data_IF_933015392546
#
_entry.id   IF_933015392546
#
_cell.length_a   1.000
_cell.length_b   1.000
_cell.length_c   1.000
_cell.angle_alpha   90.00
_cell.angle_beta   90.00
_cell.angle_gamma   90.00
#
_symmetry.space_group_name_H-M   'P 1'
#
loop_
_entity.id
_entity.type
_entity.pdbx_description
1 polymer ?
#
# COMPACT_ATOMS: atom_id res chain seq x y z
N UNK A 1 60.44 -2.42 2.12
CA UNK A 1 59.46 -3.07 2.89
C UNK A 1 58.90 -2.58 3.94
N UNK A 2 58.82 -1.68 4.69
CA UNK A 2 58.31 -1.54 6.03
C UNK A 2 56.99 -0.68 5.52
N UNK A 3 56.59 -0.14 4.51
CA UNK A 3 55.57 0.67 4.50
C UNK A 3 54.66 0.38 3.70
N UNK A 4 54.10 -0.99 3.15
CA UNK A 4 53.34 -2.20 2.73
C UNK A 4 52.54 -2.94 3.80
N UNK A 5 52.67 -3.23 5.14
CA UNK A 5 52.65 -3.56 6.38
C UNK A 5 51.36 -2.53 7.27
N UNK A 6 51.17 -1.71 7.08
CA UNK A 6 50.86 -0.76 7.79
C UNK A 6 49.44 -0.72 6.86
N UNK A 7 49.11 -0.44 5.82
CA UNK A 7 48.04 -0.03 4.56
C UNK A 7 47.49 -1.23 5.26
N UNK A 8 48.03 -2.57 5.10
CA UNK A 8 47.31 -3.87 5.42
C UNK A 8 46.22 -4.11 6.76
N UNK A 9 47.00 -3.35 7.56
CA UNK A 9 46.57 -3.65 9.24
C UNK A 9 45.32 -2.44 9.20
N UNK A 10 45.54 -1.08 8.66
CA UNK A 10 44.21 -0.23 8.36
C UNK A 10 43.29 -0.55 7.52
N UNK A 11 43.20 -1.59 6.53
CA UNK A 11 42.07 -2.18 5.95
C UNK A 11 41.25 -3.24 6.36
N UNK A 12 41.99 -3.74 7.55
CA UNK A 12 41.52 -5.31 8.34
C UNK A 12 40.79 -4.28 9.55
N UNK A 13 41.38 -3.27 10.14
CA UNK A 13 40.65 -2.43 10.98
C UNK A 13 39.30 -1.73 11.02
N UNK A 14 39.55 -1.38 9.20
CA UNK A 14 38.05 -0.63 8.99
C UNK A 14 37.28 -1.95 8.74
N UNK A 15 37.35 -3.29 8.08
CA UNK A 15 36.42 -3.79 7.77
C UNK A 15 36.26 -4.61 8.89
N UNK A 16 36.90 -4.90 9.94
CA UNK A 16 36.36 -5.47 11.12
C UNK A 16 35.27 -4.79 12.08
N UNK A 17 35.48 -3.35 11.95
CA UNK A 17 34.47 -1.93 12.66
C UNK A 17 33.43 -1.83 11.78
N UNK A 18 33.61 -2.21 10.62
CA UNK A 18 32.58 -2.10 9.68
C UNK A 18 31.15 -3.26 10.01
N UNK A 19 31.84 -4.53 10.19
CA UNK A 19 31.25 -5.50 10.38
C UNK A 19 30.39 -5.72 11.59
N UNK A 20 31.24 -4.80 12.64
CA UNK A 20 30.11 -4.89 14.06
C UNK A 20 29.68 -3.58 14.34
N UNK A 21 29.61 -2.91 13.12
CA UNK A 21 28.78 -2.36 13.34
C UNK A 21 27.25 -1.76 12.56
N UNK A 22 27.69 -2.88 11.50
CA UNK A 22 26.22 -3.62 10.90
C UNK A 22 25.48 -4.72 11.49
N UNK A 23 26.65 -5.65 12.47
CA UNK A 23 25.63 -6.22 13.28
C UNK A 23 25.44 -5.12 14.29
N UNK A 24 25.29 -4.43 14.89
CA UNK A 24 24.70 -3.00 15.85
C UNK A 24 23.62 -2.87 15.10
N UNK A 25 23.64 -2.47 14.05
CA UNK A 25 22.14 -2.01 13.09
C UNK A 25 21.18 -2.88 12.88
N UNK A 26 21.76 -4.03 12.11
CA UNK A 26 21.19 -5.57 12.28
C UNK A 26 19.51 -5.69 13.67
N UNK A 27 20.70 -5.70 14.82
CA UNK A 27 20.18 -6.03 15.99
C UNK A 27 19.71 -4.71 16.32
N UNK A 28 19.68 -3.61 16.02
CA UNK A 28 18.84 -2.21 16.11
C UNK A 28 17.62 -2.38 15.72
N UNK A 29 17.71 -2.52 14.12
CA UNK A 29 16.55 -2.86 13.21
C UNK A 29 15.43 -4.33 13.62
N UNK A 30 15.97 -5.21 14.06
CA UNK A 30 14.82 -6.58 14.10
C UNK A 30 14.58 -6.32 15.22
N UNK A 31 15.27 -5.05 16.60
CA UNK A 31 14.67 -5.41 17.55
C UNK A 31 13.20 -4.21 17.42
N UNK A 32 13.46 -3.01 16.33
CA UNK A 32 12.63 -2.07 16.22
C UNK A 32 11.31 -2.87 15.87
N UNK A 33 11.49 -3.57 15.14
CA UNK A 33 10.59 -4.46 14.26
C UNK A 33 9.77 -5.62 15.15
N UNK A 34 10.16 -6.07 16.00
CA UNK A 34 9.85 -6.78 17.09
C UNK A 34 8.61 -5.58 18.16
N UNK A 35 8.93 -4.92 18.24
CA UNK A 35 7.93 -3.28 19.00
C UNK A 35 7.20 -3.02 17.89
N UNK A 36 7.19 -2.90 16.54
CA UNK A 36 6.42 -2.49 15.77
C UNK A 36 5.44 -3.76 15.61
N UNK A 37 5.57 -4.98 15.06
CA UNK A 37 4.71 -5.90 15.39
C UNK A 37 4.04 -6.08 16.20
N UNK A 38 4.34 -5.95 17.87
CA UNK A 38 3.34 -6.25 18.58
C UNK A 38 3.74 -6.78 19.50
N UNK A 39 5.28 -7.36 19.30
CA UNK A 39 5.73 -8.82 19.80
C UNK A 39 6.28 -8.25 21.73
N UNK A 40 6.64 -6.80 21.12
CA UNK A 40 7.21 -6.21 22.26
C UNK A 40 6.60 -4.57 22.94
N UNK A 41 6.30 -4.00 24.33
CA UNK A 41 5.47 -3.07 24.27
C UNK A 41 6.24 -1.72 23.64
N UNK A 42 5.58 -1.16 22.51
CA UNK A 42 6.09 0.23 22.40
C UNK A 42 6.15 0.67 23.28
N UNK A 43 6.63 2.46 23.65
CA UNK A 43 7.03 3.55 24.48
C UNK A 43 7.24 4.42 24.01
N UNK A 44 6.94 5.63 24.10
CA UNK A 44 7.80 7.31 23.59
C UNK A 44 9.25 7.01 23.86
N UNK A 45 9.72 6.34 25.56
CA UNK A 45 11.18 6.28 25.40
C UNK A 45 11.97 5.95 24.50
N UNK A 46 11.25 4.55 24.28
CA UNK A 46 11.84 3.76 23.24
C UNK A 46 11.94 4.19 21.64
N UNK A 47 10.64 4.88 21.06
CA UNK A 47 10.84 5.40 20.04
C UNK A 47 11.86 6.88 20.18
N UNK A 48 11.64 7.49 21.29
CA UNK A 48 12.91 8.92 21.17
C UNK A 48 14.53 8.22 20.62
N UNK A 49 14.43 7.25 22.04
CA UNK A 49 16.05 6.49 21.48
C UNK A 49 16.20 5.86 20.49
N UNK A 50 15.04 5.48 19.80
CA UNK A 50 15.58 4.47 17.80
C UNK A 50 15.62 5.06 17.26
N UNK A 51 14.29 6.30 16.95
CA UNK A 51 14.06 6.89 15.94
C UNK A 51 14.82 7.68 15.65
N UNK A 52 15.19 8.74 14.97
CA UNK A 52 15.77 10.25 14.83
C UNK A 52 14.60 11.25 14.57
N UNK A 53 14.72 12.49 15.00
CA UNK A 53 13.56 13.29 15.44
C UNK A 53 12.58 13.36 13.86
N UNK A 54 13.03 13.86 12.81
CA UNK A 54 12.64 13.46 11.34
C UNK A 54 11.59 12.43 11.24
N UNK A 55 12.11 11.24 11.78
CA UNK A 55 11.22 10.09 11.31
C UNK A 55 10.27 9.84 12.49
N UNK A 56 10.53 10.22 13.46
CA UNK A 56 9.64 10.13 14.57
C UNK A 56 8.00 11.88 14.38
N UNK A 57 8.58 12.37 14.06
CA UNK A 57 7.76 13.66 13.64
C UNK A 57 7.03 13.19 12.62
N UNK A 58 7.52 12.78 11.24
CA UNK A 58 7.02 11.99 10.38
C UNK A 58 5.62 11.33 10.84
N UNK A 59 6.20 10.18 11.30
CA UNK A 59 4.95 9.46 12.30
C UNK A 59 4.03 9.61 12.97
N UNK A 60 4.12 10.93 13.98
CA UNK A 60 3.38 11.70 14.50
C UNK A 60 2.37 12.36 13.53
N UNK A 61 2.57 13.10 12.33
CA UNK A 61 1.80 13.29 11.71
C UNK A 61 0.87 12.79 11.03
N UNK A 62 1.61 11.68 10.69
CA UNK A 62 0.37 10.63 9.94
C UNK A 62 -0.25 9.80 10.80
N UNK A 63 -0.29 9.77 12.35
CA UNK A 63 -1.43 8.84 12.67
C UNK A 63 -2.10 9.31 13.98
N UNK A 64 -3.42 9.07 13.58
CA UNK A 64 -3.89 9.17 14.41
C UNK A 64 -3.87 8.96 15.57
N UNK A 65 -4.34 10.04 16.44
CA UNK A 65 -5.23 9.95 17.87
C UNK A 65 -5.40 8.53 18.27
N UNK A 66 -4.24 8.30 19.67
CA UNK A 66 -4.23 6.85 20.60
C UNK A 66 -4.17 6.05 20.05
N UNK A 67 -3.59 5.09 18.57
CA UNK A 67 -2.89 4.13 18.48
C UNK A 67 -1.58 4.31 17.32
N UNK A 68 -0.52 3.60 18.33
CA UNK A 68 0.66 3.74 17.24
C UNK A 68 0.60 2.77 16.94
N UNK A 69 0.01 2.50 15.35
CA UNK A 69 -0.19 1.53 14.72
C UNK A 69 1.22 1.03 13.62
N UNK A 70 2.10 2.35 13.32
CA UNK A 70 3.12 2.46 12.67
C UNK A 70 3.01 1.70 11.19
N UNK A 71 2.13 1.96 10.40
CA UNK A 71 1.39 1.58 9.33
C UNK A 71 2.44 1.68 7.79
N UNK A 72 3.30 3.02 8.23
CA UNK A 72 4.77 2.75 7.12
C UNK A 72 5.55 1.78 7.21
N UNK A 73 5.59 1.32 8.62
CA UNK A 73 6.56 -0.04 8.85
C UNK A 73 5.62 -0.95 8.57
N UNK A 74 4.34 -1.54 8.27
CA UNK A 74 3.35 -2.89 8.52
C UNK A 74 3.04 -2.70 7.43
N UNK A 75 2.11 -4.13 6.83
CA UNK A 75 1.39 -4.30 5.90
C UNK A 75 -0.32 -3.59 5.47
N UNK A 76 -0.40 -2.96 6.60
CA UNK A 76 -2.18 -2.53 6.83
C UNK A 76 -2.77 -3.45 7.28
N UNK A 77 -2.94 -4.59 7.23
CA UNK A 77 -3.84 -5.53 7.21
C UNK A 77 -3.41 -6.24 9.02
N UNK A 78 -4.76 -5.62 9.86
CA UNK A 78 -4.81 -5.66 11.08
C UNK A 78 -5.44 -6.75 11.94
N UNK A 79 -6.18 -7.58 11.00
CA UNK A 79 -7.03 -8.86 11.57
C UNK A 79 -6.40 -10.31 11.78
N UNK A 80 -5.72 -10.44 12.56
CA UNK A 80 -4.99 -11.80 12.39
C UNK A 80 -4.39 -12.07 13.88
N UNK A 81 -4.34 -13.33 14.47
CA UNK A 81 -3.75 -13.52 15.88
C UNK A 81 -2.37 -12.62 15.84
N UNK A 82 -1.91 -12.58 16.75
CA UNK A 82 -0.38 -11.79 16.85
C UNK A 82 0.69 -12.87 17.29
N UNK A 83 0.44 -14.00 17.46
CA UNK A 83 1.59 -15.02 17.31
C UNK A 83 1.65 -15.46 15.67
N UNK A 84 1.41 -14.89 14.97
CA UNK A 84 1.35 -14.91 13.30
C UNK A 84 2.63 -13.52 13.22
N UNK A 85 2.70 -13.12 13.82
CA UNK A 85 3.99 -11.61 13.52
C UNK A 85 5.03 -12.13 13.74
N UNK A 86 6.32 -12.00 12.89
CA UNK A 86 7.61 -12.22 13.14
C UNK A 86 8.66 -12.06 11.95
N UNK A 87 9.92 -11.30 12.80
CA UNK A 87 10.81 -10.85 11.62
C UNK A 87 11.81 -11.79 11.02
N UNK A 88 11.40 -12.29 9.69
CA UNK A 88 12.21 -12.79 8.83
C UNK A 88 13.38 -13.34 8.93
N UNK A 89 14.25 -12.03 8.56
CA UNK A 89 15.59 -11.26 7.87
C UNK A 89 15.79 -9.55 7.59
N UNK A 90 17.15 -9.70 8.43
CA UNK A 90 16.81 -8.02 8.30
C UNK A 90 18.39 -7.96 7.21
N UNK A 91 18.81 -7.73 6.15
CA UNK A 91 19.28 -7.98 5.30
C UNK A 91 20.28 -6.29 5.00
N UNK A 92 22.06 -6.32 4.93
CA UNK A 92 22.29 -4.95 4.52
C UNK A 92 22.22 -4.74 3.13
N UNK A 93 21.99 -3.20 3.15
CA UNK A 93 21.67 -2.74 1.58
C UNK A 93 22.95 -2.20 0.90
N UNK A 94 23.74 -1.76 1.53
CA UNK A 94 24.64 -0.10 1.57
C UNK A 94 24.44 1.03 2.02
N UNK A 95 25.16 1.90 2.37
CA UNK A 95 24.63 2.94 2.63
C UNK A 95 24.59 3.24 3.82
N UNK A 96 24.20 2.44 5.08
CA UNK A 96 23.01 2.24 6.14
C UNK A 96 21.93 1.71 6.02
N UNK A 97 21.37 1.60 4.24
CA UNK A 97 20.23 1.27 4.09
C UNK A 97 19.81 -0.36 5.13
N UNK A 98 18.66 -1.17 4.95
CA UNK A 98 18.61 -2.59 5.65
C UNK A 98 17.12 -2.89 4.72
N UNK A 99 16.77 -3.84 4.38
CA UNK A 99 15.79 -4.22 4.12
C UNK A 99 15.31 -5.22 4.98
N UNK A 100 14.33 -5.20 5.46
CA UNK A 100 13.38 -5.90 6.43
C UNK A 100 12.18 -7.02 5.76
N UNK A 101 12.30 -8.25 5.86
CA UNK A 101 11.02 -8.86 5.58
C UNK A 101 10.19 -9.80 6.68
N UNK A 102 9.44 -9.54 6.85
CA UNK A 102 8.78 -10.04 8.43
C UNK A 102 7.59 -10.30 7.90
N UNK A 103 6.74 -11.16 8.62
CA UNK A 103 5.22 -11.44 8.48
C UNK A 103 4.24 -10.33 9.46
N UNK A 104 3.22 -10.16 9.17
CA UNK A 104 2.46 -9.63 10.31
C UNK A 104 1.34 -9.84 10.00
N UNK A 105 0.89 -10.49 11.08
CA UNK A 105 -0.46 -11.51 11.42
C UNK A 105 -0.36 -12.08 10.23
N UNK A 106 0.31 -12.87 9.88
CA UNK A 106 0.49 -14.00 8.63
C UNK A 106 0.64 -13.43 7.40
N UNK A 107 0.95 -12.24 6.92
CA UNK A 107 0.97 -11.40 5.82
C UNK A 107 2.06 -11.22 5.89
N UNK A 108 2.98 -11.29 4.85
CA UNK A 108 4.28 -10.99 4.30
C UNK A 108 4.32 -9.52 4.17
N UNK A 109 5.38 -9.07 4.11
CA UNK A 109 5.98 -7.77 4.15
C UNK A 109 7.59 -6.89 3.95
N UNK A 110 7.92 -6.62 3.10
CA UNK A 110 8.91 -5.92 3.35
C UNK A 110 9.35 -4.02 3.52
N UNK A 111 10.01 -4.00 4.08
CA UNK A 111 10.25 -2.65 4.27
C UNK A 111 12.02 -1.76 4.47
N UNK A 112 12.09 -0.69 3.70
CA UNK A 112 13.66 -0.64 3.88
C UNK A 112 13.61 0.61 4.97
N UNK A 113 14.62 0.43 5.51
CA UNK A 113 15.14 1.36 6.92
C UNK A 113 16.50 1.87 6.67
N UNK A 114 17.18 2.71 6.83
CA UNK A 114 18.06 3.39 7.31
C UNK A 114 18.27 3.91 8.79
N UNK A 115 19.71 3.47 8.60
CA UNK A 115 20.43 3.28 10.16
C UNK A 115 21.61 4.40 10.15
N UNK A 116 21.59 5.51 10.93
CA UNK A 116 22.34 6.18 10.95
C UNK A 116 22.77 6.77 12.58
N UNK A 117 24.04 6.55 12.81
CA UNK A 117 24.12 7.27 14.34
C UNK A 117 23.53 6.69 15.53
N UNK A 118 23.02 5.15 15.15
CA UNK A 118 22.60 3.98 16.12
C UNK A 118 20.89 4.64 15.99
N UNK A 119 20.44 5.34 14.82
CA UNK A 119 19.21 5.61 15.04
C UNK A 119 18.33 5.29 13.74
N UNK A 120 17.69 4.55 13.53
CA UNK A 120 16.89 4.93 12.53
C UNK A 120 16.39 6.36 11.89
N UNK A 121 16.76 6.62 10.97
CA UNK A 121 16.76 7.89 10.18
C UNK A 121 16.37 8.13 8.88
N UNK A 122 15.99 7.17 8.29
CA UNK A 122 15.01 7.35 6.92
C UNK A 122 14.25 5.51 6.64
N UNK A 123 13.33 5.83 6.29
CA UNK A 123 12.41 4.60 5.40
C UNK A 123 11.19 4.55 4.26
N UNK A 124 11.67 3.71 3.55
CA UNK A 124 11.05 3.75 2.35
C UNK A 124 9.68 2.95 2.75
N UNK A 125 8.60 3.99 2.51
CA UNK A 125 7.24 2.91 2.50
C UNK A 125 7.21 1.91 1.37
N UNK A 126 6.13 1.18 2.38
CA UNK A 126 6.23 -0.24 1.50
C UNK A 126 5.66 0.48 -0.10
N UNK A 127 6.57 0.58 -1.21
CA UNK A 127 5.91 0.31 -2.32
C UNK A 127 4.58 -0.66 -2.51
N UNK A 128 3.45 0.17 -2.41
CA UNK A 128 2.55 -1.51 -2.83
C UNK A 128 3.01 -2.45 -3.85
N UNK A 129 3.38 -3.63 -3.39
CA UNK A 129 3.61 -4.53 -4.85
C UNK A 129 2.82 -4.22 -5.79
N UNK A 130 3.70 -4.28 -6.52
CA UNK A 130 3.01 -4.58 -8.22
C UNK A 130 1.94 -5.59 -7.97
N UNK A 131 1.01 -5.60 -8.08
CA UNK A 131 -0.05 -6.68 -7.78
C UNK A 131 -1.15 -6.45 -8.89
N UNK A 132 -1.93 -7.49 -9.15
CA UNK A 132 -3.26 -7.63 -9.98
C UNK A 132 -4.04 -6.32 -9.87
N UNK A 133 -4.20 -5.74 -8.52
CA UNK A 133 -5.25 -4.87 -8.56
C UNK A 133 -4.27 -3.40 -8.11
N UNK A 134 -3.09 -3.69 -8.56
CA UNK A 134 -2.48 -2.16 -8.92
C UNK A 134 -2.36 -2.31 -10.49
N UNK A 135 -2.72 -3.13 -11.03
CA UNK A 135 -2.49 -3.09 -12.70
C UNK A 135 -3.59 -2.88 -13.03
N UNK A 136 -5.11 -3.45 -12.31
CA UNK A 136 -6.29 -2.84 -12.04
C UNK A 136 -6.78 -0.98 -12.37
N UNK A 137 -5.99 -0.64 -11.04
CA UNK A 137 -6.07 0.98 -10.83
C UNK A 137 -5.22 1.49 -12.22
N UNK A 138 -4.72 1.44 -12.03
CA UNK A 138 -3.37 1.55 -13.75
C UNK A 138 -4.39 1.84 -15.05
N UNK A 139 -5.04 0.59 -15.09
CA UNK A 139 -6.42 0.66 -16.23
C UNK A 139 -7.27 1.50 -16.56
N UNK A 140 -7.94 1.61 -14.76
CA UNK A 140 -9.13 2.27 -14.55
C UNK A 140 -8.86 3.68 -15.02
N UNK A 141 -7.17 3.85 -14.25
CA UNK A 141 -7.01 5.39 -13.94
C UNK A 141 -6.75 5.85 -16.27
N UNK A 142 -6.68 5.16 -16.74
CA UNK A 142 -6.22 5.11 -18.56
C UNK A 142 -8.00 5.35 -19.16
N UNK A 143 -8.93 4.30 -18.44
CA UNK A 143 -10.25 4.73 -18.54
C UNK A 143 -10.87 6.09 -18.09
N UNK A 144 -10.39 6.59 -17.05
CA UNK A 144 -10.69 7.76 -16.46
C UNK A 144 -10.15 9.50 -17.47
N UNK A 145 -9.44 8.96 -17.93
CA UNK A 145 -9.40 9.73 -18.97
C UNK A 145 -9.44 10.18 -20.18
N UNK A 146 -11.09 9.27 -20.44
CA UNK A 146 -11.85 9.35 -21.15
C UNK A 146 -12.94 10.30 -21.10
N UNK A 147 -12.94 10.55 -19.42
CA UNK A 147 -14.15 11.22 -19.12
C UNK A 147 -13.74 12.80 -19.05
N UNK A 148 -14.45 13.92 -18.69
CA UNK A 148 -14.25 14.98 -18.21
C UNK A 148 -12.99 14.95 -17.08
N UNK A 149 -11.88 15.89 -17.68
CA UNK A 149 -10.66 15.58 -16.31
C UNK A 149 -11.09 16.39 -15.56
N UNK A 150 -10.41 16.07 -14.35
CA UNK A 150 -10.04 16.64 -12.72
C UNK A 150 -9.11 17.18 -12.56
N UNK A 151 -8.32 17.18 -11.57
CA UNK A 151 -6.85 17.63 -11.06
C UNK A 151 -6.02 16.07 -10.46
N UNK A 152 -7.41 15.33 -9.86
CA UNK A 152 -6.70 13.56 -9.42
C UNK A 152 -8.04 12.99 -10.11
N UNK A 153 -7.85 11.85 -10.71
CA UNK A 153 -8.58 10.71 -11.16
C UNK A 153 -7.97 9.59 -10.19
N UNK A 154 -9.22 9.30 -9.23
CA UNK A 154 -8.93 8.37 -8.39
C UNK A 154 -10.06 6.75 -8.43
N UNK A 155 -9.10 5.69 -8.87
CA UNK A 155 -10.06 4.29 -9.16
C UNK A 155 -10.33 3.96 -8.01
N UNK A 156 -11.29 2.56 -8.04
CA UNK A 156 -11.82 2.12 -7.01
C UNK A 156 -12.71 1.22 -7.46
N UNK A 157 -12.28 0.43 -6.63
CA UNK A 157 -13.53 -1.13 -7.11
C UNK A 157 -13.65 -2.00 -6.00
N UNK A 158 -14.95 -2.83 -6.33
CA UNK A 158 -15.99 -3.79 -5.51
C UNK A 158 -15.67 -5.19 -5.72
N UNK A 159 -14.53 -6.09 -5.57
CA UNK A 159 -14.37 -7.00 -5.82
C UNK A 159 -15.53 -8.23 -5.58
N UNK A 160 -15.99 -9.10 -6.68
CA UNK A 160 -16.58 -9.82 -6.13
C UNK A 160 -16.40 -11.38 -6.27
N UNK A 161 -14.59 -11.33 -6.65
CA UNK A 161 -14.09 -12.47 -6.30
C UNK A 161 -12.81 -12.24 -7.27
N UNK A 162 -12.01 -13.23 -7.19
CA UNK A 162 -10.67 -13.63 -8.16
C UNK A 162 -10.12 -14.60 -7.95
N UNK A 163 -9.30 -15.23 -9.32
CA UNK A 163 -9.08 -16.68 -9.65
C UNK A 163 -7.69 -16.54 -9.83
N UNK A 164 -6.56 -16.71 -9.13
CA UNK A 164 -4.84 -16.65 -9.24
C UNK A 164 -4.23 -17.46 -9.41
N UNK A 165 -4.89 -18.79 -9.44
CA UNK A 165 -3.78 -19.72 -9.89
C UNK A 165 -3.41 -19.90 -10.79
N UNK A 166 -3.68 -19.40 -12.09
CA UNK A 166 -2.89 -18.94 -13.32
C UNK A 166 -2.25 -17.68 -13.48
N UNK A 167 -0.68 -17.17 -13.21
CA UNK A 167 -0.03 -15.99 -13.43
C UNK A 167 -0.65 -15.50 -14.89
N UNK A 168 -0.50 -16.39 -15.96
CA UNK A 168 -1.08 -15.52 -17.34
C UNK A 168 -2.63 -15.16 -17.29
N UNK A 169 -2.98 -15.51 -16.86
CA UNK A 169 -4.61 -15.12 -17.02
C UNK A 169 -5.12 -14.99 -15.32
N UNK A 170 -4.83 -14.27 -14.26
CA UNK A 170 -5.15 -13.66 -13.30
C UNK A 170 -6.39 -12.95 -13.31
N UNK A 171 -7.61 -13.72 -12.96
CA UNK A 171 -9.12 -13.23 -13.58
C UNK A 171 -9.70 -12.36 -11.93
N UNK A 172 -10.56 -10.76 -12.11
CA UNK A 172 -11.13 -10.66 -11.20
C UNK A 172 -12.28 -9.67 -11.19
N UNK A 173 -13.47 -10.16 -10.93
CA UNK A 173 -14.60 -10.42 -11.60
C UNK A 173 -14.93 -8.81 -10.25
N UNK A 174 -15.75 -7.19 -10.52
CA UNK A 174 -15.78 -6.47 -10.05
C UNK A 174 -16.82 -5.37 -10.55
N UNK A 175 -17.08 -4.47 -9.75
CA UNK A 175 -17.58 -3.05 -10.16
C UNK A 175 -16.08 -2.03 -10.18
N UNK A 176 -15.32 -2.31 -11.16
CA UNK A 176 -14.29 -1.08 -11.24
C UNK A 176 -15.05 0.43 -11.08
N UNK A 177 -14.37 0.96 -10.27
CA UNK A 177 -14.70 2.50 -10.48
C UNK A 177 -13.39 3.32 -10.85
N UNK A 178 -13.60 4.59 -11.65
CA UNK A 178 -13.05 5.87 -11.44
C UNK A 178 -13.53 7.22 -11.12
N UNK A 179 -12.96 7.66 -10.39
CA UNK A 179 -13.52 9.33 -10.11
C UNK A 179 -12.44 10.44 -10.69
N UNK A 180 -12.99 10.80 -11.37
CA UNK A 180 -12.55 12.20 -11.51
C UNK A 180 -12.80 13.95 -10.18
N UNK A 181 -11.88 14.39 -9.89
CA UNK A 181 -11.87 15.12 -9.05
C UNK A 181 -11.13 17.08 -8.88
N UNK A 182 -11.66 17.69 -8.72
CA UNK A 182 -11.52 18.45 -8.30
C UNK A 182 -10.55 19.14 -6.63
N UNK A 183 -9.47 19.45 -6.38
CA UNK A 183 -9.50 19.74 -4.95
C UNK A 183 -10.01 21.52 -4.41
N UNK A 184 -10.81 21.46 -3.58
CA UNK A 184 -11.24 22.74 -2.66
C UNK A 184 -11.23 22.72 -1.41
N UNK A 185 -9.33 23.63 -1.20
CA UNK A 185 -9.37 22.60 0.46
C UNK A 185 -8.87 21.91 0.51
N UNK A 186 -9.45 20.78 1.80
CA UNK A 186 -9.50 19.71 2.41
C UNK A 186 -10.96 18.07 1.63
N UNK A 187 -11.31 19.43 0.60
CA UNK A 187 -12.74 18.37 -0.19
C UNK A 187 -12.07 18.40 -1.75
N UNK A 188 -12.42 16.42 -1.92
CA UNK A 188 -12.17 16.46 -3.48
C UNK A 188 -13.85 16.59 -4.25
N UNK A 189 -13.81 17.44 -4.73
CA UNK A 189 -15.00 17.57 -5.74
C UNK A 189 -15.79 17.08 -6.75
N UNK A 190 -16.13 15.86 -7.13
CA UNK A 190 -16.50 14.95 -7.77
C UNK A 190 -16.74 16.11 -9.61
N UNK A 191 -15.82 15.74 -10.02
CA UNK A 191 -16.12 16.27 -12.15
C UNK A 191 -16.95 15.81 -12.70
N UNK A 192 -16.41 13.82 -12.65
CA UNK A 192 -16.76 13.18 -13.55
C UNK A 192 -16.17 11.46 -13.21
N UNK A 193 -16.62 10.85 -14.06
CA UNK A 193 -16.46 9.27 -13.39
C UNK A 193 -17.86 7.96 -14.16
N UNK A 194 -17.64 7.00 -13.84
CA UNK A 194 -18.02 5.87 -13.94
C UNK A 194 -17.84 5.02 -12.95
N UNK A 195 -18.88 3.68 -13.49
CA UNK A 195 -18.72 2.58 -13.06
C UNK A 195 -18.56 1.05 -14.24
N UNK A 196 -17.56 0.72 -13.86
CA UNK A 196 -17.58 -0.68 -15.46
C UNK A 196 -17.27 -2.00 -14.61
N UNK A 197 -18.41 -2.40 -14.42
CA UNK A 197 -18.81 -3.82 -14.05
C UNK A 197 -18.05 -4.77 -14.47
N UNK A 198 -17.54 -6.33 -14.88
CA UNK A 198 -17.22 -6.84 -15.52
C UNK A 198 -16.08 -7.80 -14.98
N UNK A 199 -15.91 -8.62 -15.93
CA UNK A 199 -14.19 -9.21 -15.77
C UNK A 199 -12.92 -9.23 -16.10
N UNK A 200 -12.07 -8.77 -15.48
CA UNK A 200 -10.65 -7.79 -15.72
C UNK A 200 -9.66 -9.20 -15.83
N UNK A 201 -9.04 -9.34 -16.46
CA UNK A 201 -8.02 -9.96 -16.95
C UNK A 201 -6.41 -10.17 -16.70
N UNK A 202 -6.14 -10.03 -16.04
CA UNK A 202 -4.45 -9.72 -15.28
C UNK A 202 -3.45 -11.00 -16.13
N UNK A 203 -2.53 -10.18 -16.34
CA UNK A 203 -0.99 -11.07 -16.15
C UNK A 203 -0.06 -10.88 -15.50
N UNK A 204 0.95 -11.49 -15.40
CA UNK A 204 2.44 -11.15 -14.64
C UNK A 204 3.24 -11.02 -15.94
N UNK A 205 3.87 -9.92 -15.93
CA UNK A 205 5.11 -10.32 -16.95
C UNK A 205 6.21 -9.60 -16.28
N UNK A 206 6.95 -9.76 -16.80
CA UNK A 206 8.74 -9.32 -16.59
C UNK A 206 8.93 -7.64 -15.58
N UNK A 207 8.29 -7.01 -16.05
CA UNK A 207 8.10 -5.95 -15.98
C UNK A 207 6.83 -5.22 -14.97
N UNK A 208 6.33 -6.74 -13.92
CA UNK A 208 4.92 -6.30 -13.16
C UNK A 208 3.93 -7.37 -13.47
N UNK A 209 2.91 -6.43 -13.39
CA UNK A 209 1.30 -6.80 -13.64
C UNK A 209 0.39 -6.10 -15.14
N UNK A 210 -0.18 -6.47 -15.71
CA UNK A 210 -0.80 -5.47 -16.86
C UNK A 210 -2.28 -6.23 -17.20
N UNK A 211 -3.21 -5.65 -17.10
CA UNK A 211 -4.52 -5.81 -17.84
C UNK A 211 -4.11 -5.87 -19.52
N UNK A 212 -5.07 -7.23 -19.86
CA UNK A 212 -4.84 -7.70 -20.70
C UNK A 212 -5.84 -7.79 -21.80
N UNK A 213 -7.45 -7.78 -21.01
CA UNK A 213 -8.44 -8.09 -21.37
C UNK A 213 -9.40 -7.33 -20.61
N UNK A 214 -10.51 -7.30 -20.80
CA UNK A 214 -11.87 -6.28 -19.88
C UNK A 214 -12.96 -7.31 -20.67
N UNK A 215 -13.57 -7.73 -20.05
CA UNK A 215 -14.99 -8.43 -20.21
C UNK A 215 -15.80 -7.33 -19.93
N UNK A 216 -16.69 -6.47 -20.64
CA UNK A 216 -17.55 -5.35 -19.28
C UNK A 216 -18.79 -5.80 -19.57
N UNK A 217 -19.56 -5.42 -18.59
CA UNK A 217 -20.72 -5.87 -18.71
C UNK A 217 -21.93 -4.97 -19.58
N UNK A 218 -22.90 -5.07 -20.54
CA UNK A 218 -23.27 -3.96 -21.25
C UNK A 218 -24.51 -3.18 -20.95
N UNK A 219 -24.48 -2.66 -20.98
CA UNK A 219 -25.44 -1.33 -20.58
C UNK A 219 -26.94 -1.46 -20.76
N UNK A 220 -28.05 -1.05 -19.99
CA UNK A 220 -29.46 -0.55 -20.39
C UNK A 220 -29.81 -2.18 -19.95
N UNK A 221 -30.54 -2.52 -21.42
CA UNK A 221 -31.48 -3.74 -21.46
C UNK A 221 -30.15 -5.10 -21.30
N UNK A 222 -29.38 -4.88 -22.06
CA UNK A 222 -27.79 -5.81 -22.06
C UNK A 222 -27.34 -6.01 -20.65
N UNK A 223 -27.37 -5.31 -19.00
CA UNK A 223 -27.31 -5.38 -18.59
C UNK A 223 -26.86 -6.50 -17.85
N UNK A 224 -28.38 -7.20 -17.48
CA UNK A 224 -29.07 -8.53 -16.83
C UNK A 224 -28.10 -9.55 -17.41
N UNK A 225 -28.05 -10.13 -18.78
CA UNK A 225 -28.02 -11.10 -19.88
C UNK A 225 -26.40 -10.93 -19.81
N UNK A 226 -25.38 -10.08 -19.68
CA UNK A 226 -24.37 -9.74 -19.97
C UNK A 226 -23.47 -10.34 -18.61
N UNK A 227 -24.26 -9.56 -17.59
CA UNK A 227 -23.78 -9.61 -16.58
C UNK A 227 -23.94 -11.08 -15.72
N UNK A 228 -25.03 -11.77 -15.93
CA UNK A 228 -24.92 -13.15 -16.10
C UNK A 228 -24.07 -14.32 -16.29
N UNK A 229 -23.54 -13.64 -17.50
CA UNK A 229 -22.88 -14.42 -18.41
C UNK A 229 -21.40 -14.33 -17.92
N UNK A 230 -20.92 -13.11 -17.67
CA UNK A 230 -19.86 -12.71 -17.28
C UNK A 230 -19.36 -13.25 -15.87
N UNK A 231 -20.31 -12.87 -15.11
CA UNK A 231 -20.03 -13.56 -13.32
C UNK A 231 -20.79 -14.98 -13.19
N UNK A 232 -21.33 -15.39 -13.43
CA UNK A 232 -21.48 -16.98 -13.68
C UNK A 232 -22.58 -17.11 -11.90
N UNK A 233 -21.61 -18.27 -11.39
CA UNK A 233 -22.09 -18.22 -10.23
C UNK A 233 -21.50 -17.14 -9.27
N UNK A 234 -20.68 -16.16 -9.62
CA UNK A 234 -20.76 -14.75 -8.97
C UNK A 234 -21.54 -14.24 -8.90
N UNK A 235 -22.44 -14.19 -9.43
CA UNK A 235 -23.75 -13.27 -10.28
C UNK A 235 -24.49 -12.40 -8.90
N UNK A 236 -24.81 -13.37 -8.17
CA UNK A 236 -25.83 -12.80 -6.97
C UNK A 236 -24.88 -12.33 -6.08
N UNK A 237 -23.58 -12.55 -5.43
CA UNK A 237 -22.58 -12.35 -4.85
C UNK A 237 -22.13 -10.88 -5.72
N UNK A 238 -22.22 -10.46 -6.87
CA UNK A 238 -21.94 -9.05 -7.34
C UNK A 238 -23.28 -8.40 -7.34
N UNK A 239 -24.19 -8.73 -7.52
CA UNK A 239 -25.40 -7.81 -7.28
C UNK A 239 -25.46 -7.40 -6.20
N UNK A 240 -25.30 -8.39 -4.75
CA UNK A 240 -25.13 -8.01 -3.19
C UNK A 240 -24.45 -6.32 -3.39
N UNK A 241 -22.95 -6.77 -3.59
CA UNK A 241 -22.21 -5.50 -4.08
C UNK A 241 -22.53 -4.29 -4.73
N UNK A 242 -23.02 -4.47 -5.87
CA UNK A 242 -23.20 -3.56 -6.95
C UNK A 242 -24.68 -2.59 -6.24
N UNK A 243 -25.44 -3.35 -6.03
CA UNK A 243 -26.68 -2.22 -5.02
C UNK A 243 -26.26 -1.72 -3.49
N UNK A 244 -25.10 -2.46 -2.99
CA UNK A 244 -24.94 -1.76 -1.86
C UNK A 244 -23.79 -0.55 -1.32
N UNK A 245 -24.60 0.63 -1.51
CA UNK A 245 -24.34 2.15 -1.60
C UNK A 245 -22.76 2.11 -0.19
N UNK A 246 -23.03 1.71 0.94
CA UNK A 246 -22.58 1.58 2.02
C UNK A 246 -21.12 0.86 1.62
N UNK A 247 -21.48 0.15 1.16
CA UNK A 247 -19.78 -0.90 0.53
C UNK A 247 -18.99 0.24 -0.43
N UNK A 248 -19.79 0.84 -1.49
CA UNK A 248 -19.50 1.57 -2.89
C UNK A 248 -18.84 3.06 -1.14
N UNK A 249 -19.32 3.54 -0.66
CA UNK A 249 -18.73 4.85 0.21
C UNK A 249 -17.19 4.47 0.66
N UNK A 250 -17.65 2.98 1.16
CA UNK A 250 -15.94 2.51 1.87
C UNK A 250 -15.01 2.60 0.88
N UNK A 251 -15.16 1.85 0.00
CA UNK A 251 -14.31 1.18 -1.17
C UNK A 251 -13.75 2.77 -1.87
N UNK A 252 -14.72 3.58 -2.08
CA UNK A 252 -14.30 5.12 -2.40
C UNK A 252 -13.29 5.99 -1.14
N UNK A 253 -14.36 5.75 0.31
CA UNK A 253 -13.16 6.46 1.01
C UNK A 253 -11.74 6.04 1.16
N UNK A 254 -11.72 4.65 1.09
CA UNK A 254 -10.54 4.13 1.33
C UNK A 254 -9.47 4.43 0.44
N UNK A 255 -9.92 3.97 -0.66
CA UNK A 255 -9.16 4.33 -2.32
C UNK A 255 -8.70 6.11 -2.39
N UNK A 256 -9.22 7.33 -1.95
CA UNK A 256 -8.71 8.23 -1.50
C UNK A 256 -8.24 8.72 0.02
N UNK A 257 -8.00 8.43 0.57
CA UNK A 257 -7.32 8.20 1.78
C UNK A 257 -5.95 7.44 1.41
N UNK A 258 -5.57 6.52 0.78
CA UNK A 258 -4.53 6.02 0.15
C UNK A 258 -3.93 6.80 -1.19
N UNK A 259 -4.73 7.69 -1.95
CA UNK A 259 -4.35 8.56 -2.81
C UNK A 259 -3.83 9.53 -2.02
N UNK A 260 -4.59 10.33 -1.27
CA UNK A 260 -4.18 11.57 -0.32
C UNK A 260 -2.62 11.37 0.41
N UNK A 261 -2.38 10.28 0.85
CA UNK A 261 -1.11 10.01 1.50
C UNK A 261 -0.62 9.53 0.78
N UNK A 262 -0.65 9.09 -0.31
CA UNK A 262 0.63 8.73 -2.02
C UNK A 262 1.14 10.07 -2.38
N UNK A 263 -0.12 11.03 -2.09
CA UNK A 263 0.49 12.72 -2.90
C UNK A 263 0.77 13.44 -1.84
N UNK A 264 0.81 13.34 -0.39
CA UNK A 264 0.94 14.15 0.59
C UNK A 264 -0.37 15.33 0.34
N UNK A 265 -1.37 14.84 0.17
CA UNK A 265 -2.76 15.59 0.08
C UNK A 265 -3.39 15.60 1.97
N UNK A 266 -3.79 16.93 1.93
CA UNK A 266 -4.66 17.13 3.60
C UNK A 266 -5.97 16.80 2.86
N UNK A 267 -6.84 15.58 2.66
CA UNK A 267 -8.20 15.35 2.33
C UNK A 267 -8.85 14.98 3.50
N UNK A 268 -10.04 15.88 3.97
CA UNK A 268 -10.36 14.85 4.98
C UNK A 268 -12.48 14.79 4.18
N UNK A 269 -12.78 15.00 3.17
CA UNK A 269 -14.04 15.00 2.90
C UNK A 269 -14.45 14.79 0.91
N UNK A 270 -15.02 14.45 0.68
CA UNK A 270 -14.90 14.19 -0.62
C UNK A 270 -17.07 14.89 -1.31
N UNK A 271 -16.91 15.44 -2.03
CA UNK A 271 -18.54 15.74 -2.48
C UNK A 271 -18.78 15.57 -4.20
N UNK A 272 -20.01 14.84 -4.05
CA UNK A 272 -20.30 14.52 -5.39
C UNK A 272 -21.30 16.01 -5.87
N UNK A 273 -21.64 16.11 -6.87
CA UNK A 273 -22.42 17.69 -7.53
C UNK A 273 -24.08 17.79 -7.15
N UNK A 274 -24.10 18.45 -6.40
CA UNK A 274 -25.39 18.76 -5.90
C UNK A 274 -25.98 18.10 -4.33
N UNK A 275 -24.83 17.22 -4.00
CA UNK A 275 -24.85 16.97 -2.81
C UNK A 275 -24.08 16.96 -1.42
N UNK A 276 -24.20 17.31 -0.43
CA UNK A 276 -23.91 17.63 0.74
C UNK A 276 -22.58 16.22 1.11
N UNK A 277 -21.32 17.45 1.31
CA UNK A 277 -20.12 16.79 1.38
C UNK A 277 -20.04 15.64 2.78
N UNK A 278 -19.36 14.13 2.03
CA UNK A 278 -18.99 13.32 2.51
C UNK A 278 -17.86 13.61 3.22
N UNK A 279 -17.94 13.35 4.84
CA UNK A 279 -16.52 13.03 5.86
C UNK A 279 -16.18 11.58 5.59
N UNK A 280 -14.48 11.73 5.24
CA UNK A 280 -13.98 10.65 5.70
C UNK A 280 -12.47 10.23 6.47
N UNK A 281 -12.47 10.75 7.02
CA UNK A 281 -11.32 11.67 7.92
C UNK A 281 -12.30 11.97 9.28
#
# INVERSE_FOLDING_TARGET
MKRILTAFSACLILFACNQSQEQKDIALVSDFYEHVLGNKPMTDKYLQKTLSEDVLNAIWETEYEDTYSFWVFRTGLQDGPSSESSVASVEPMGDGWYRVTYSDLGNPGVTEVRVANGRICAYKAQEKEDDAMAAIGRYMTEIGADYTPGEHCIPYCLVAGTEEENPEDIRVWGDFRVENYNQVGDTLKSVSGGSHPGCMHVKKTDEGFEVFRFDAVGDGSDFNPTAKAIFGDRFDAFMALYSNDDAKKAARAESILDYADAHGLDIACYQDFGWPAVRIK
#
